data_IF_174534428506
#
_entry.id   IF_174534428506
#
_cell.length_a   1.000
_cell.length_b   1.000
_cell.length_c   1.000
_cell.angle_alpha   90.00
_cell.angle_beta   90.00
_cell.angle_gamma   90.00
#
_symmetry.space_group_name_H-M   'P 1'
#
loop_
_entity.id
_entity.type
_entity.pdbx_description
1 polymer ?
#
# COMPACT_ATOMS: atom_id res chain seq x y z
N UNK A 1 10.72 12.64 -4.36
CA UNK A 1 11.30 11.33 -4.56
C UNK A 1 10.34 10.34 -4.05
N UNK A 2 10.54 9.49 -4.78
CA UNK A 2 9.04 8.42 -5.73
C UNK A 2 9.82 7.05 -4.89
N UNK A 3 8.32 6.37 -4.21
CA UNK A 3 8.47 5.30 -3.60
C UNK A 3 7.52 4.48 -3.65
N UNK A 4 7.96 3.25 -4.56
CA UNK A 4 7.48 2.05 -5.06
C UNK A 4 7.65 1.12 -4.27
N UNK A 5 6.17 0.86 -3.26
CA UNK A 5 5.87 -0.71 -2.37
C UNK A 5 4.96 -1.91 -2.92
N UNK A 6 5.24 -2.88 -2.51
CA UNK A 6 4.95 -4.24 -2.81
C UNK A 6 4.31 -4.64 -1.72
N UNK A 7 3.15 -4.68 -1.57
CA UNK A 7 2.35 -6.15 -0.65
C UNK A 7 2.34 -7.14 -0.96
N UNK A 8 2.73 -8.25 -0.68
CA UNK A 8 2.71 -9.51 -0.87
C UNK A 8 1.04 -9.98 0.06
N UNK A 9 0.49 -9.39 0.32
CA UNK A 9 -1.33 -9.43 1.14
C UNK A 9 -2.08 -7.94 0.44
N UNK A 10 -3.62 -8.09 0.23
CA UNK A 10 -4.16 -7.41 0.08
C UNK A 10 -5.16 -7.33 1.72
N UNK A 11 -4.77 -7.86 2.63
CA UNK A 11 -5.14 -8.64 3.55
C UNK A 11 -4.46 -7.18 4.85
N UNK A 12 -5.03 -7.19 6.24
CA UNK A 12 -4.93 -6.22 6.85
C UNK A 12 -4.00 -7.30 8.31
N UNK A 13 -3.02 -7.40 8.05
CA UNK A 13 -1.67 -8.02 9.24
C UNK A 13 -1.01 -6.91 10.06
N UNK A 14 -0.19 -7.31 10.79
CA UNK A 14 0.47 -6.12 11.28
C UNK A 14 1.46 -5.61 10.11
N UNK A 15 2.12 -6.18 9.62
CA UNK A 15 2.71 -5.82 8.23
C UNK A 15 2.06 -4.82 7.31
N UNK A 16 0.92 -4.89 6.80
CA UNK A 16 0.11 -4.14 6.51
C UNK A 16 -0.50 -2.37 7.11
N UNK A 17 -0.96 -2.70 8.45
CA UNK A 17 -0.99 -1.50 9.44
C UNK A 17 0.76 -1.11 9.52
N UNK A 18 1.64 -1.66 9.79
CA UNK A 18 2.85 -0.82 9.31
C UNK A 18 3.31 0.34 8.23
N UNK A 19 2.78 -1.01 7.44
CA UNK A 19 2.97 0.16 5.95
C UNK A 19 1.94 1.30 5.90
N UNK A 20 0.77 1.30 6.63
CA UNK A 20 0.36 2.27 6.58
C UNK A 20 0.23 3.11 7.25
N UNK A 21 1.07 3.44 8.59
CA UNK A 21 1.77 4.45 9.20
C UNK A 21 3.19 4.88 8.63
N UNK A 22 3.80 4.28 7.77
CA UNK A 22 4.65 4.29 7.11
C UNK A 22 4.05 5.32 6.00
N UNK A 23 3.50 5.01 5.12
CA UNK A 23 2.83 5.63 4.08
C UNK A 23 2.38 7.38 4.80
N UNK A 24 1.67 7.23 5.81
CA UNK A 24 0.78 8.70 6.13
C UNK A 24 2.77 9.32 6.65
N UNK A 25 3.17 9.13 7.31
CA UNK A 25 4.59 9.72 7.73
C UNK A 25 5.46 10.58 6.29
N UNK A 26 5.29 9.64 5.05
CA UNK A 26 6.12 9.40 3.65
C UNK A 26 5.59 10.53 2.93
N UNK A 27 3.79 10.50 3.10
CA UNK A 27 3.17 11.65 2.45
C UNK A 27 3.51 13.11 3.33
N UNK A 28 2.96 13.20 4.16
CA UNK A 28 3.04 14.65 5.10
C UNK A 28 4.49 15.00 4.37
N UNK A 29 5.90 14.35 4.84
CA UNK A 29 7.10 14.60 4.17
C UNK A 29 7.09 14.98 2.53
N UNK A 30 5.80 15.07 1.69
CA UNK A 30 6.10 15.01 0.21
C UNK A 30 6.76 14.19 -0.79
N UNK A 31 6.51 13.13 -0.17
CA UNK A 31 7.23 11.73 -0.81
C UNK A 31 5.88 11.21 -1.31
N UNK A 32 6.13 10.63 -2.88
CA UNK A 32 4.78 10.52 -3.69
C UNK A 32 5.40 9.18 -3.54
N UNK A 33 4.12 8.36 -3.30
CA UNK A 33 3.99 6.81 -2.85
C UNK A 33 2.99 6.13 -3.95
N UNK A 34 3.51 5.21 -4.37
CA UNK A 34 2.59 4.21 -4.97
C UNK A 34 2.78 2.78 -4.26
N UNK A 35 1.24 1.49 -4.44
CA UNK A 35 1.62 0.61 -3.63
C UNK A 35 0.89 -0.31 -4.45
N UNK A 36 1.41 -1.37 -4.58
CA UNK A 36 1.05 -2.65 -5.92
C UNK A 36 0.59 -3.53 -4.73
N UNK A 37 -0.80 -4.02 -5.10
CA UNK A 37 -1.35 -4.88 -4.00
C UNK A 37 -1.73 -6.50 -4.89
N UNK A 38 -1.83 -7.44 -4.62
CA UNK A 38 -2.45 -8.50 -5.29
C UNK A 38 -3.38 -8.69 -5.88
N UNK A 39 -4.41 -8.41 -4.43
CA UNK A 39 -5.86 -9.21 -5.08
C UNK A 39 -6.99 -7.80 -4.08
N UNK A 40 -7.66 -7.32 -4.41
CA UNK A 40 -8.32 -6.42 -3.28
C UNK A 40 -8.97 -7.30 -1.86
N UNK A 41 -8.42 -6.24 -1.57
CA UNK A 41 -8.95 -7.11 0.21
C UNK A 41 -9.00 -5.92 1.12
N UNK A 42 -8.90 -5.53 2.72
CA UNK A 42 -9.13 -4.34 3.42
C UNK A 42 -8.17 -3.32 3.29
N UNK A 43 -6.52 -3.78 2.80
CA UNK A 43 -5.92 -2.66 2.37
C UNK A 43 -6.22 -1.43 1.80
N UNK A 44 -6.69 -1.90 0.53
CA UNK A 44 -7.61 -0.95 -0.76
C UNK A 44 -8.25 0.28 0.14
N UNK A 45 -8.97 -0.40 0.46
CA UNK A 45 -10.38 0.64 1.44
C UNK A 45 -9.10 1.50 2.02
N UNK A 46 -8.26 1.11 2.70
CA UNK A 46 -7.39 2.38 3.65
C UNK A 46 -6.36 3.28 3.05
N UNK A 47 -6.35 2.55 1.57
CA UNK A 47 -4.87 3.45 0.60
C UNK A 47 -6.10 4.73 0.36
N UNK A 48 -7.06 4.14 -0.35
CA UNK A 48 -8.11 5.08 -0.78
C UNK A 48 -8.64 5.76 -0.07
N UNK A 49 -8.40 5.75 1.23
CA UNK A 49 -8.70 6.45 2.55
C UNK A 49 -7.91 7.81 2.75
N UNK A 50 -6.60 7.36 2.43
CA UNK A 50 -5.23 7.80 2.64
C UNK A 50 -4.98 8.69 1.71
N UNK A 51 -5.57 8.61 0.06
CA UNK A 51 -5.63 9.34 -0.80
C UNK A 51 -3.73 8.73 -1.67
N UNK A 52 -3.67 7.57 -1.34
CA UNK A 52 -2.29 7.29 -1.93
C UNK A 52 -2.53 6.30 -3.17
N UNK A 53 -2.17 6.45 -4.25
CA UNK A 53 -1.90 5.75 -5.30
C UNK A 53 -1.72 4.57 -5.21
N UNK A 54 -2.54 3.31 -5.70
CA UNK A 54 -2.45 1.58 -5.57
C UNK A 54 -2.77 1.39 -6.75
N UNK A 55 -2.08 0.05 -7.51
CA UNK A 55 -2.66 -0.67 -8.77
C UNK A 55 -2.53 -2.44 -8.25
N UNK A 56 -3.50 -2.59 -8.65
CA UNK A 56 -3.69 -4.38 -8.85
C UNK A 56 -2.56 -4.55 -9.27
N UNK A 57 -2.00 -6.13 -8.58
CA UNK A 57 -0.52 -6.47 -9.79
C UNK A 57 -0.82 -8.11 -9.39
N UNK A 58 -0.89 -9.34 -10.56
CA UNK A 58 -1.36 -10.66 -10.01
C UNK A 58 0.44 -11.13 -9.64
N UNK A 59 -0.03 -10.82 -8.12
CA UNK A 59 1.27 -11.47 -7.44
C UNK A 59 1.39 -13.09 -7.80
N UNK A 60 1.69 -13.65 -9.08
CA UNK A 60 1.93 -15.36 -8.95
C UNK A 60 2.17 -15.68 -7.59
N UNK A 61 1.62 -16.32 -7.03
CA UNK A 61 2.10 -17.12 -5.52
C UNK A 61 1.99 -18.90 -6.09
N UNK A 62 3.47 -19.06 -6.35
CA UNK A 62 3.85 -20.73 -6.23
C UNK A 62 3.73 -21.05 -5.16
#
# INVERSE_FOLDING_TARGET
>A
MHICFISHSGSQYGAELALLELLQGLTKLGVECLVFVPKKGSLFIELDRLEIEWRQCVILHR
#
